data_IF_237265086954
#
_entry.id   IF_237265086954
#
_cell.length_a   1.000
_cell.length_b   1.000
_cell.length_c   1.000
_cell.angle_alpha   90.00
_cell.angle_beta   90.00
_cell.angle_gamma   90.00
#
_symmetry.space_group_name_H-M   'P 1'
#
loop_
_entity.id
_entity.type
_entity.pdbx_description
1 polymer ?
#
# COMPACT_ATOMS: atom_id res chain seq x y z
N UNK A 1 -4.68 20.71 -28.27
CA UNK A 1 -4.89 19.98 -26.84
C UNK A 1 -6.34 19.05 -27.55
N UNK A 2 -5.92 18.13 -28.45
CA UNK A 2 -6.92 17.14 -27.83
C UNK A 2 -7.47 16.51 -26.75
N UNK A 3 -8.48 17.04 -25.47
CA UNK A 3 -9.14 16.71 -24.69
C UNK A 3 -9.34 14.93 -24.77
N UNK A 4 -8.78 14.41 -23.90
CA UNK A 4 -8.76 12.32 -23.63
C UNK A 4 -10.05 12.50 -23.71
N UNK A 5 -10.52 11.58 -24.63
CA UNK A 5 -12.04 10.70 -24.29
C UNK A 5 -12.40 9.93 -23.40
N UNK A 6 -11.19 9.92 -22.61
CA UNK A 6 -11.47 8.65 -21.34
C UNK A 6 -11.04 9.76 -20.02
N UNK A 7 -11.79 10.66 -19.77
CA UNK A 7 -11.66 10.96 -18.16
C UNK A 7 -12.47 9.57 -17.68
N UNK A 8 -12.54 8.67 -17.38
CA UNK A 8 -13.22 8.19 -16.63
C UNK A 8 -12.91 8.96 -15.24
N UNK A 9 -14.43 8.92 -14.42
CA UNK A 9 -14.31 9.99 -13.17
C UNK A 9 -13.88 8.59 -11.96
N UNK A 10 -12.75 7.57 -12.08
CA UNK A 10 -12.36 7.16 -10.91
C UNK A 10 -10.82 7.33 -11.52
N UNK A 11 -10.56 8.04 -12.17
CA UNK A 11 -8.60 8.75 -12.26
C UNK A 11 -9.48 10.05 -11.51
N UNK A 12 -8.64 10.09 -10.01
CA UNK A 12 -7.94 11.07 -9.70
C UNK A 12 -7.12 12.09 -10.47
N UNK A 13 -7.08 13.04 -11.09
CA UNK A 13 -6.31 13.87 -11.99
C UNK A 13 -4.88 13.95 -11.11
N UNK A 14 -4.63 13.86 -9.48
CA UNK A 14 -3.80 14.52 -8.61
C UNK A 14 -2.76 13.48 -8.89
N UNK A 15 -3.57 11.81 -8.99
CA UNK A 15 -2.93 10.83 -8.42
C UNK A 15 -1.63 10.44 -9.54
N UNK A 16 -1.39 10.89 -10.36
CA UNK A 16 -0.77 10.41 -11.99
C UNK A 16 -0.16 11.68 -11.82
N UNK A 17 -0.19 13.02 -11.40
CA UNK A 17 1.54 13.36 -11.51
C UNK A 17 2.72 13.07 -12.43
N UNK A 18 2.98 13.17 -13.63
CA UNK A 18 4.00 12.99 -14.03
C UNK A 18 5.27 12.87 -13.17
N UNK A 19 5.31 13.59 -12.23
CA UNK A 19 6.17 14.11 -11.02
C UNK A 19 6.53 12.71 -10.17
N UNK A 20 5.46 11.83 -10.19
CA UNK A 20 5.58 11.19 -9.18
C UNK A 20 6.09 9.65 -9.77
N UNK A 21 6.29 9.40 -11.39
CA UNK A 21 6.20 8.74 -12.03
C UNK A 21 7.93 8.47 -12.57
N UNK A 22 8.80 9.04 -12.61
CA UNK A 22 10.02 8.79 -12.71
C UNK A 22 10.75 7.70 -12.26
N UNK A 23 10.09 6.94 -11.19
CA UNK A 23 11.02 6.26 -10.12
C UNK A 23 10.51 4.82 -10.29
N UNK A 24 11.17 3.67 -9.87
CA UNK A 24 10.74 2.39 -9.87
C UNK A 24 9.88 2.06 -8.68
N UNK A 25 10.24 3.05 -7.27
CA UNK A 25 9.40 2.52 -6.30
C UNK A 25 9.20 4.49 -6.03
N UNK A 26 8.25 4.72 -5.28
CA UNK A 26 8.21 5.80 -4.72
C UNK A 26 7.93 5.34 -3.01
N UNK A 27 8.80 6.26 -2.05
CA UNK A 27 8.26 6.48 -1.00
C UNK A 27 7.74 7.72 0.05
N UNK A 28 6.69 8.05 0.42
CA UNK A 28 6.20 9.16 1.07
C UNK A 28 5.50 9.39 2.26
N UNK A 29 5.16 10.38 2.75
CA UNK A 29 3.97 10.56 3.95
C UNK A 29 2.83 11.49 3.60
N UNK A 30 1.73 11.24 3.83
CA UNK A 30 0.57 11.45 3.91
C UNK A 30 -0.44 11.87 5.04
N UNK A 31 -1.06 13.16 4.51
CA UNK A 31 -2.40 13.17 5.61
C UNK A 31 -3.96 13.34 4.71
N UNK A 32 -4.27 12.27 5.00
CA UNK A 32 -6.04 12.30 4.13
C UNK A 32 -6.95 12.63 5.08
N UNK A 33 -7.71 13.86 5.06
CA UNK A 33 -7.80 14.70 5.63
C UNK A 33 -10.00 14.47 5.10
N UNK A 34 -10.21 14.13 3.77
CA UNK A 34 -10.91 13.92 3.31
C UNK A 34 -11.31 12.37 2.50
N UNK A 35 -12.51 11.71 2.29
CA UNK A 35 -12.32 10.50 1.41
C UNK A 35 -11.56 10.70 0.11
N UNK A 36 -10.97 9.90 0.06
CA UNK A 36 -10.27 9.37 -1.58
C UNK A 36 -11.10 8.77 -2.35
N UNK A 37 -11.88 9.24 -3.24
CA UNK A 37 -12.55 8.59 -4.14
C UNK A 37 -12.25 7.51 -4.79
N UNK A 38 -12.95 6.25 -4.92
CA UNK A 38 -12.76 4.84 -5.77
C UNK A 38 -11.40 4.96 -6.94
N UNK A 39 -10.26 4.72 -6.57
CA UNK A 39 -8.94 4.60 -7.28
C UNK A 39 -8.48 3.22 -7.91
N UNK A 40 -7.99 3.20 -9.12
CA UNK A 40 -7.96 1.94 -9.21
C UNK A 40 -5.55 2.36 -10.33
N UNK A 41 -5.04 2.06 -9.99
CA UNK A 41 -3.76 2.39 -10.48
C UNK A 41 -2.84 0.85 -10.85
N UNK A 42 -1.72 1.20 -11.30
CA UNK A 42 -1.54 -0.14 -12.07
C UNK A 42 0.24 -0.26 -11.00
N UNK A 43 -0.01 0.56 -10.17
CA UNK A 43 1.48 0.50 -8.99
C UNK A 43 1.02 -0.88 -8.40
N UNK A 44 1.74 -1.50 -7.22
CA UNK A 44 1.75 -2.31 -6.14
C UNK A 44 1.69 -0.89 -4.64
N UNK A 45 1.07 -1.12 -4.06
CA UNK A 45 0.53 0.37 -2.95
C UNK A 45 0.39 -0.31 -1.94
N UNK A 46 2.08 -0.48 -1.23
CA UNK A 46 1.56 -0.36 0.54
C UNK A 46 1.25 0.73 1.20
N UNK A 47 0.01 0.85 2.09
CA UNK A 47 -0.35 1.88 2.90
C UNK A 47 -0.21 1.42 4.48
N UNK A 48 0.70 2.31 5.40
CA UNK A 48 0.37 2.11 6.69
C UNK A 48 -0.17 2.82 7.38
N UNK A 49 -0.70 2.52 8.38
CA UNK A 49 -1.70 4.31 8.76
C UNK A 49 -1.04 3.95 10.71
N UNK A 50 -0.34 5.61 10.38
CA UNK A 50 0.49 5.83 11.16
C UNK A 50 -0.09 6.44 12.53
N UNK A 51 -1.30 7.66 12.15
CA UNK A 51 -2.29 8.02 13.04
C UNK A 51 -3.70 8.15 12.28
N UNK A 52 -4.59 8.18 13.14
CA UNK A 52 -6.05 8.07 13.07
C UNK A 52 -6.98 7.51 12.74
N UNK A 53 -7.61 6.97 12.39
CA UNK A 53 -9.03 6.01 12.44
C UNK A 53 -9.70 6.64 10.75
N UNK A 54 -10.51 4.96 10.24
CA UNK A 54 -11.10 5.23 9.14
C UNK A 54 -11.44 4.14 8.60
N UNK A 55 -12.22 4.45 7.61
CA UNK A 55 -12.54 2.72 6.48
C UNK A 55 -11.75 2.94 5.04
N UNK A 56 -11.25 1.87 4.82
CA UNK A 56 -10.90 1.33 3.65
C UNK A 56 -11.83 -0.11 2.97
N UNK A 57 -12.34 0.91 1.63
CA UNK A 57 -13.03 -0.01 0.67
C UNK A 57 -11.92 -0.69 -0.15
N UNK A 58 -12.43 -1.78 -0.40
CA UNK A 58 -11.40 -2.53 -1.49
C UNK A 58 -12.69 -3.68 -2.19
N UNK A 59 -12.93 -3.34 -3.36
CA UNK A 59 -13.91 -4.57 -4.68
C UNK A 59 -14.97 -4.84 -4.09
N UNK A 60 -15.77 -3.59 -3.26
CA UNK A 60 -16.80 -3.82 -2.64
C UNK A 60 -16.69 -3.99 -0.78
N UNK A 61 -15.75 -4.65 -0.45
CA UNK A 61 -15.36 -4.90 1.00
C UNK A 61 -14.94 -3.97 1.46
N UNK A 62 -15.32 -3.51 2.50
CA UNK A 62 -15.10 -2.17 3.82
C UNK A 62 -14.59 -2.96 5.06
N UNK A 63 -13.53 -2.33 5.45
CA UNK A 63 -13.13 -2.62 7.09
C UNK A 63 -12.26 -1.21 7.87
N UNK A 64 -12.59 -1.31 8.68
CA UNK A 64 -12.17 -0.82 9.72
C UNK A 64 -10.72 0.00 9.81
N UNK A 65 -9.81 0.94 9.63
CA UNK A 65 -8.32 1.29 10.03
C UNK A 65 -8.09 1.92 10.61
N UNK A 66 -7.00 1.97 11.71
CA UNK A 66 -6.54 2.76 12.65
C UNK A 66 -4.83 2.38 13.11
N UNK A 67 -4.23 3.01 13.60
CA UNK A 67 -2.62 2.79 13.57
C UNK A 67 -2.52 1.27 14.06
N UNK A 68 -1.74 1.04 12.84
CA UNK A 68 -0.82 -0.32 12.62
C UNK A 68 -1.58 -0.89 11.95
N UNK A 69 -2.84 -0.49 11.07
CA UNK A 69 -3.12 -1.21 10.21
C UNK A 69 -2.25 -1.05 8.68
N UNK A 70 -1.89 -2.17 7.99
CA UNK A 70 -1.14 -2.15 6.99
C UNK A 70 -1.70 -3.05 5.81
N UNK A 71 -1.80 -1.93 4.88
CA UNK A 71 -2.63 -2.43 3.75
C UNK A 71 -1.62 -2.57 2.30
N UNK A 72 -1.78 -3.89 1.34
CA UNK A 72 -1.30 -3.74 -0.14
C UNK A 72 -2.62 -3.53 -0.60
N UNK A 73 -2.23 -2.62 -1.61
CA UNK A 73 -2.91 -2.86 -3.22
C UNK A 73 -2.48 -3.12 -4.25
N UNK A 74 -2.83 -4.14 -5.17
CA UNK A 74 -2.92 -4.48 -6.69
C UNK A 74 -3.76 -3.75 -7.49
N UNK A 75 -2.77 -3.66 -8.45
CA UNK A 75 -4.03 -3.03 -9.74
C UNK A 75 -4.99 -3.92 -10.19
N UNK A 76 -5.29 -5.00 -9.83
CA UNK A 76 -7.00 -5.79 -9.74
C UNK A 76 -7.36 -4.84 -8.71
N UNK A 77 -7.68 -4.22 -7.73
CA UNK A 77 -8.01 -3.66 -6.54
C UNK A 77 -8.75 -2.20 -6.97
N UNK A 78 -9.53 -1.72 -6.59
CA UNK A 78 -10.39 -0.41 -6.83
C UNK A 78 -10.66 -0.78 -5.25
N UNK A 79 -10.25 0.43 -4.85
CA UNK A 79 -9.77 0.85 -3.14
C UNK A 79 -10.48 2.05 -2.98
N UNK A 80 -10.95 2.51 -1.99
CA UNK A 80 -11.04 3.88 -1.23
C UNK A 80 -10.86 3.76 -0.14
N UNK A 81 -10.10 5.32 0.44
CA UNK A 81 -9.78 5.50 1.62
C UNK A 81 -10.88 6.69 2.42
N UNK A 82 -11.55 6.46 3.26
CA UNK A 82 -12.31 7.16 3.94
C UNK A 82 -12.05 7.63 5.79
N UNK A 83 -11.43 8.75 5.91
CA UNK A 83 -11.55 9.23 7.35
C UNK A 83 -12.26 8.96 8.03
N UNK A 84 -12.29 8.44 9.59
CA UNK A 84 -14.08 8.57 10.20
C UNK A 84 -13.64 10.25 10.50
N UNK A 85 -15.28 10.66 10.70
CA UNK A 85 -15.96 11.91 10.36
C UNK A 85 -15.39 13.07 11.09
N UNK A 86 -14.66 14.01 10.58
CA UNK A 86 -13.53 15.09 11.70
C UNK A 86 -12.51 14.71 12.18
N UNK A 87 -12.05 13.30 11.62
CA UNK A 87 -10.69 12.92 11.96
C UNK A 87 -9.60 13.11 10.86
N UNK A 88 -8.55 12.56 10.69
CA UNK A 88 -7.68 12.72 9.62
C UNK A 88 -7.14 10.99 9.72
N UNK A 89 -6.57 10.52 8.62
CA UNK A 89 -5.24 9.70 8.69
C UNK A 89 -4.29 9.96 8.19
N UNK A 90 -3.06 9.67 9.20
CA UNK A 90 -1.35 10.17 8.94
C UNK A 90 -1.29 8.83 8.05
N UNK A 91 -0.83 8.71 6.68
CA UNK A 91 -0.25 6.80 6.29
C UNK A 91 1.34 7.28 5.77
N UNK A 92 1.69 6.26 5.83
CA UNK A 92 2.96 6.11 4.97
C UNK A 92 2.62 5.14 3.81
N UNK A 93 3.08 6.09 2.96
CA UNK A 93 2.91 5.33 1.47
C UNK A 93 4.58 4.62 0.48
N UNK A 94 4.07 3.43 0.17
CA UNK A 94 5.15 2.71 -1.08
C UNK A 94 4.56 1.99 -1.76
N UNK A 95 4.94 2.65 -3.09
CA UNK A 95 4.20 2.23 -4.32
C UNK A 95 5.26 1.52 -5.37
N UNK A 96 5.25 0.82 -5.39
CA UNK A 96 6.14 0.15 -6.76
C UNK A 96 5.53 -0.04 -7.66
N UNK A 97 6.42 -0.08 -8.86
CA UNK A 97 5.70 -0.31 -10.52
C UNK A 97 5.85 -1.98 -10.38
N UNK A 98 4.89 -2.71 -11.56
CA UNK A 98 5.01 -4.02 -11.43
C UNK A 98 6.31 -4.41 -12.13
N UNK A 99 7.05 -4.09 -12.51
CA UNK A 99 8.56 -4.20 -12.74
C UNK A 99 8.89 -4.67 -11.61
N UNK A 100 9.45 -4.06 -10.60
CA UNK A 100 9.94 -3.98 -9.19
C UNK A 100 9.09 -5.11 -8.80
N UNK A 101 8.09 -5.36 -8.85
CA UNK A 101 7.02 -6.56 -8.39
C UNK A 101 7.68 -7.91 -8.77
N UNK A 102 7.71 -8.01 -10.00
CA UNK A 102 8.35 -9.27 -10.74
C UNK A 102 9.35 -9.66 -10.49
N UNK A 103 10.29 -8.35 -10.38
CA UNK A 103 11.79 -8.59 -9.87
C UNK A 103 11.65 -9.48 -8.40
N UNK A 104 10.87 -9.01 -7.59
CA UNK A 104 11.13 -9.56 -6.11
C UNK A 104 10.65 -10.57 -6.12
N UNK A 105 9.49 -10.78 -6.67
CA UNK A 105 9.15 -12.56 -6.66
C UNK A 105 9.30 -13.52 -7.55
N UNK A 106 10.07 -12.98 -8.57
CA UNK A 106 10.91 -14.09 -9.50
C UNK A 106 12.29 -14.33 -8.60
N UNK A 107 12.29 -13.68 -7.51
CA UNK A 107 14.10 -14.03 -6.99
C UNK A 107 13.53 -15.74 -5.85
N UNK A 108 14.63 -16.83 -6.23
CA UNK A 108 14.61 -18.01 -5.72
C UNK A 108 14.69 -18.37 -4.14
N UNK A 109 14.44 -16.99 -3.49
CA UNK A 109 14.69 -16.82 -1.97
C UNK A 109 13.31 -16.45 -1.64
N UNK A 110 12.57 -15.47 -2.31
CA UNK A 110 11.50 -15.62 -1.84
C UNK A 110 10.48 -16.57 -1.24
N UNK A 111 9.77 -16.59 -0.03
CA UNK A 111 8.61 -17.43 0.28
C UNK A 111 8.05 -17.85 -0.72
N UNK A 112 7.46 -19.18 -1.07
CA UNK A 112 6.46 -19.53 -1.99
C UNK A 112 5.16 -19.26 -1.81
N UNK A 113 4.98 -18.56 -0.62
CA UNK A 113 3.49 -17.90 -0.22
C UNK A 113 3.95 -16.47 -1.13
N UNK A 114 4.33 -15.75 -1.37
CA UNK A 114 4.10 -14.43 -2.41
C UNK A 114 4.04 -15.02 -3.54
N UNK A 115 3.94 -15.89 -4.22
CA UNK A 115 3.62 -16.38 -5.78
C UNK A 115 1.96 -16.25 -5.72
N UNK A 116 1.74 -16.09 -4.71
CA UNK A 116 0.05 -16.28 -4.10
C UNK A 116 -0.42 -14.71 -3.60
N UNK A 117 0.19 -13.85 -4.45
CA UNK A 117 -0.75 -11.83 -4.16
C UNK A 117 -1.89 -12.74 -4.19
N UNK A 118 -2.63 -12.52 -2.63
CA UNK A 118 -3.66 -12.69 -2.68
C UNK A 118 -4.38 -11.52 -3.04
N UNK A 119 -5.67 -12.39 -4.28
CA UNK A 119 -6.72 -11.56 -4.11
C UNK A 119 -7.46 -12.20 -3.05
N UNK A 120 -7.68 -11.37 -2.22
CA UNK A 120 -8.41 -10.07 -1.70
C UNK A 120 -7.22 -9.19 -1.15
N UNK A 121 -7.45 -8.04 -1.25
CA UNK A 121 -6.83 -6.95 -0.21
C UNK A 121 -6.23 -7.38 0.90
N UNK A 122 -4.89 -7.80 1.40
CA UNK A 122 -4.19 -7.72 2.17
C UNK A 122 -3.74 -6.81 3.51
N UNK A 123 -4.73 -6.92 4.08
CA UNK A 123 -4.89 -6.09 5.15
C UNK A 123 -4.18 -6.60 6.70
N UNK A 124 -2.98 -6.33 7.19
CA UNK A 124 -1.92 -7.25 8.17
C UNK A 124 -2.42 -5.74 9.44
N UNK A 125 -2.78 -6.61 10.70
CA UNK A 125 -2.74 -5.50 11.68
C UNK A 125 -1.38 -5.63 13.24
N UNK A 126 -0.50 -4.55 12.51
CA UNK A 126 0.95 -4.57 13.33
C UNK A 126 0.46 -4.59 14.95
N UNK A 127 1.27 -4.83 15.65
CA UNK A 127 1.32 -4.49 17.19
C UNK A 127 2.00 -3.00 16.84
N UNK A 128 2.16 -2.52 18.02
CA UNK A 128 2.82 -0.79 18.07
C UNK A 128 4.29 -1.14 18.11
N UNK A 129 4.78 -2.13 18.87
CA UNK A 129 6.19 -2.16 18.38
C UNK A 129 6.65 -2.34 16.54
N UNK A 130 6.13 -3.74 16.20
CA UNK A 130 6.23 -4.05 14.56
C UNK A 130 5.66 -2.34 13.79
N UNK A 131 4.67 -1.43 13.91
CA UNK A 131 4.44 -0.67 13.45
C UNK A 131 5.51 0.61 13.74
N UNK A 132 6.26 0.82 14.76
CA UNK A 132 7.08 1.33 14.28
C UNK A 132 8.48 0.92 14.01
N UNK A 133 8.71 -0.27 13.97
CA UNK A 133 9.77 -1.15 13.39
C UNK A 133 9.46 -0.51 11.52
N UNK A 134 8.39 -0.50 11.12
CA UNK A 134 7.34 -0.46 9.31
C UNK A 134 7.90 0.91 9.58
N UNK A 135 7.59 1.95 10.07
CA UNK A 135 7.28 2.95 10.08
C UNK A 135 9.14 3.41 9.61
N UNK A 136 10.32 2.57 10.65
CA UNK A 136 11.47 2.81 10.43
C UNK A 136 11.96 2.43 9.33
N UNK A 137 11.70 1.28 8.44
CA UNK A 137 11.71 0.71 7.36
C UNK A 137 10.98 1.29 6.22
N UNK A 138 10.16 2.21 6.42
CA UNK A 138 9.59 2.95 5.17
C UNK A 138 10.71 4.10 5.21
N UNK A 139 11.23 4.82 6.40
CA UNK A 139 12.23 5.97 6.52
C UNK A 139 13.30 5.50 6.08
N UNK A 140 13.93 4.64 6.18
CA UNK A 140 15.50 3.67 5.55
C UNK A 140 14.91 3.28 4.22
N UNK A 141 14.02 2.84 3.43
CA UNK A 141 13.74 2.76 2.16
C UNK A 141 13.62 3.90 1.01
N UNK A 142 13.11 5.15 1.71
CA UNK A 142 13.12 6.31 1.22
C UNK A 142 14.75 6.87 1.30
N UNK A 143 15.22 6.42 2.06
CA UNK A 143 16.69 7.11 1.96
C UNK A 143 17.28 6.60 1.24
N UNK A 144 17.39 4.97 0.66
CA UNK A 144 17.77 4.30 -0.49
C UNK A 144 17.76 4.09 -2.08
N UNK A 145 16.09 4.50 -2.06
CA UNK A 145 15.53 4.24 -2.91
C UNK A 145 16.27 4.98 -4.66
N UNK A 146 16.64 5.94 -4.31
CA UNK A 146 16.55 6.88 -5.36
C UNK A 146 18.52 6.77 -5.57
N UNK A 147 19.04 5.53 -5.16
CA UNK A 147 20.58 5.65 -5.14
C UNK A 147 21.03 4.88 -6.64
N UNK A 148 20.42 3.88 -6.96
CA UNK A 148 20.18 2.78 -8.21
C UNK A 148 19.21 2.25 -8.36
N UNK A 149 18.76 2.35 -9.69
CA UNK A 149 17.82 0.90 -9.95
C UNK A 149 17.79 -0.01 -8.85
N UNK A 150 16.14 -1.03 -8.72
CA UNK A 150 16.15 -1.92 -7.98
C UNK A 150 16.74 -3.41 -8.23
N UNK A 151 17.33 -3.48 -9.72
CA UNK A 151 18.17 -4.75 -9.19
C UNK A 151 19.74 -4.42 -9.25
N UNK A 152 20.11 -3.05 -8.98
CA UNK A 152 21.04 -2.93 -8.32
C UNK A 152 21.60 -2.25 -6.87
N UNK A 153 19.95 -2.05 -6.54
CA UNK A 153 19.77 -1.84 -4.92
C UNK A 153 19.70 -2.73 -4.15
N UNK A 154 20.59 -3.27 -3.40
CA UNK A 154 20.31 -4.39 -2.64
C UNK A 154 19.72 -3.89 -1.35
N UNK A 155 19.82 -2.89 -0.50
CA UNK A 155 19.41 -2.45 0.14
C UNK A 155 17.92 -2.01 0.50
N UNK A 156 17.48 -1.66 -0.86
CA UNK A 156 16.30 -1.24 -1.38
C UNK A 156 15.33 -2.76 -1.57
N UNK A 157 15.60 -3.69 -2.60
CA UNK A 157 15.22 -4.65 -2.46
C UNK A 157 15.18 -5.65 -1.02
N UNK A 158 16.02 -5.47 -0.05
CA UNK A 158 15.89 -6.39 1.12
C UNK A 158 14.93 -5.58 2.16
N UNK A 159 15.11 -4.73 2.12
CA UNK A 159 13.44 -3.45 2.73
C UNK A 159 12.09 -3.72 2.10
N UNK A 160 12.19 -3.90 0.73
CA UNK A 160 10.32 -4.35 0.22
C UNK A 160 10.62 -5.94 0.41
N UNK A 161 11.34 -6.86 0.35
CA UNK A 161 11.28 -8.25 0.90
C UNK A 161 10.41 -8.08 2.47
N UNK A 162 10.97 -7.38 3.08
CA UNK A 162 10.52 -7.56 4.87
C UNK A 162 9.17 -6.96 4.79
N UNK A 163 8.79 -5.88 3.57
CA UNK A 163 7.22 -5.19 4.18
C UNK A 163 6.36 -6.62 3.36
N UNK A 164 6.73 -7.24 2.21
CA UNK A 164 6.07 -8.05 1.98
C UNK A 164 6.08 -9.41 3.33
N UNK A 165 7.17 -9.54 3.69
CA UNK A 165 6.86 -10.88 4.71
C UNK A 165 6.23 -10.06 6.23
N UNK A 166 5.85 -8.55 6.22
CA UNK A 166 4.84 -8.54 7.33
C UNK A 166 3.44 -8.72 7.10
N UNK A 167 3.09 -8.32 5.43
CA UNK A 167 1.70 -8.50 5.00
C UNK A 167 1.54 -10.09 5.09
N UNK A 168 2.48 -11.44 4.69
CA UNK A 168 2.19 -12.61 4.75
C UNK A 168 2.39 -13.37 6.31
N UNK A 169 2.83 -12.58 7.42
CA UNK A 169 3.15 -12.98 8.86
C UNK A 169 1.51 -12.47 9.57
N UNK A 170 1.18 -11.31 9.10
CA UNK A 170 0.17 -10.66 9.94
C UNK A 170 -1.43 -10.49 8.96
N UNK A 171 -1.37 -11.38 7.98
CA UNK A 171 -2.39 -10.92 6.63
C UNK A 171 -4.12 -11.35 7.79
N UNK A 172 -4.60 -11.12 8.08
CA UNK A 172 -5.91 -10.91 8.33
C UNK A 172 -6.59 -11.58 7.55
N UNK A 173 -7.03 -13.12 7.18
CA UNK A 173 -8.08 -13.38 6.54
C UNK A 173 -9.54 -12.42 6.42
N UNK A 174 -10.29 -12.16 5.16
CA UNK A 174 -11.27 -11.42 5.43
C UNK A 174 -12.25 -12.12 6.34
N UNK A 175 -12.31 -13.40 6.20
CA UNK A 175 -13.76 -13.91 7.11
C UNK A 175 -13.59 -13.84 9.00
N UNK A 176 -12.03 -13.11 9.07
CA UNK A 176 -11.92 -13.20 10.34
C UNK A 176 -12.53 -11.09 10.90
N UNK A 177 -12.82 -10.49 9.93
CA UNK A 177 -12.93 -9.24 9.75
C UNK A 177 -14.41 -9.12 10.26
N UNK A 178 -15.76 -10.22 10.14
CA UNK A 178 -16.39 -10.34 9.82
C UNK A 178 -17.22 -10.49 11.35
N UNK A 179 -16.99 -10.59 12.13
CA UNK A 179 -17.13 -10.77 13.32
C UNK A 179 -16.57 -10.23 14.72
N UNK A 180 -16.10 -9.00 14.31
CA UNK A 180 -16.03 -7.87 15.42
C UNK A 180 -16.94 -7.62 14.84
N UNK A 181 -17.80 -7.80 14.77
CA UNK A 181 -19.60 -6.63 14.79
C UNK A 181 -20.40 -7.00 16.06
N UNK A 182 -19.80 -7.93 16.99
CA UNK A 182 -20.65 -8.20 18.05
C UNK A 182 -20.24 -8.40 19.37
N UNK A 183 -19.40 -7.31 20.02
CA UNK A 183 -19.21 -7.42 21.24
C UNK A 183 -19.06 -5.97 21.90
#
# INVERSE_FOLDING_TARGET
>A
MKKSKYSSPYYAKDYFSKEILPSEIYVGQKIIRQSIPYRRHDEIEFVLVRSGEGTVTVNANSFPVSRGSLLCFSPSHFHKIEPTKGSRLEVGECHMNSGVYLYITACPYYLPAANQLPTPPVAARLSESETHKTELLLEELAAVIDKAPITENQPAFFLLMKLFGLLEKYAVLPQECAHIKDT
#
